data_IF_562920015419
#
_entry.id   IF_562920015419
#
_cell.length_a   1.000
_cell.length_b   1.000
_cell.length_c   1.000
_cell.angle_alpha   90.00
_cell.angle_beta   90.00
_cell.angle_gamma   90.00
#
_symmetry.space_group_name_H-M   'P 1'
#
loop_
_entity.id
_entity.type
_entity.pdbx_description
1 polymer ?
#
# COMPACT_ATOMS: atom_id res chain seq x y z
N UNK A 1 26.76 -6.36 11.04
CA UNK A 1 25.64 -6.45 12.57
C UNK A 1 24.39 -7.16 11.97
N UNK A 2 24.14 -8.06 12.69
CA UNK A 2 22.37 -8.04 12.58
C UNK A 2 21.54 -6.94 12.39
N UNK A 3 20.12 -7.47 11.68
CA UNK A 3 18.97 -6.75 12.00
C UNK A 3 18.55 -6.21 13.09
N UNK A 4 18.53 -7.23 14.39
CA UNK A 4 17.84 -6.84 15.41
C UNK A 4 19.50 -6.68 16.18
N UNK A 5 20.41 -6.92 16.52
CA UNK A 5 21.37 -6.14 17.08
C UNK A 5 22.01 -4.79 16.44
N UNK A 6 21.52 -4.06 15.13
CA UNK A 6 21.70 -2.95 14.59
C UNK A 6 20.03 -2.32 15.41
N UNK A 7 19.45 -2.59 15.53
CA UNK A 7 17.87 -1.93 15.97
C UNK A 7 17.97 -1.95 17.55
N UNK A 8 19.23 -3.02 18.55
CA UNK A 8 19.40 -2.70 19.87
C UNK A 8 20.04 -1.41 20.31
N UNK A 9 21.15 -1.42 19.38
CA UNK A 9 22.41 -0.22 19.19
C UNK A 9 21.15 0.59 19.00
N UNK A 10 20.38 1.51 18.18
CA UNK A 10 19.34 2.35 17.84
C UNK A 10 18.86 2.82 19.31
N UNK A 11 18.00 1.94 19.96
CA UNK A 11 17.39 1.98 21.19
C UNK A 11 18.30 2.44 22.33
N UNK A 12 19.34 1.50 22.50
CA UNK A 12 20.43 2.17 23.62
C UNK A 12 21.00 2.94 22.76
N UNK A 13 21.03 3.71 21.99
CA UNK A 13 21.82 5.03 21.54
C UNK A 13 23.50 5.25 21.58
N UNK A 14 23.67 3.92 21.30
CA UNK A 14 25.15 3.31 21.01
C UNK A 14 25.31 3.63 19.43
N UNK A 15 26.65 3.02 18.97
CA UNK A 15 26.84 3.62 17.64
C UNK A 15 26.48 2.23 16.30
N UNK A 16 25.17 2.76 15.65
CA UNK A 16 24.72 1.49 15.02
C UNK A 16 25.36 1.32 13.72
N UNK A 17 25.66 0.46 12.91
CA UNK A 17 26.08 0.17 11.61
C UNK A 17 24.92 1.21 11.09
N UNK A 18 23.84 1.06 10.90
CA UNK A 18 23.18 2.15 10.22
C UNK A 18 21.35 2.52 10.93
N UNK A 19 21.64 3.74 10.69
CA UNK A 19 20.19 4.30 11.63
C UNK A 19 18.62 3.54 10.48
N UNK A 20 18.12 3.09 11.38
CA UNK A 20 16.43 2.45 11.12
C UNK A 20 16.03 3.83 11.35
N UNK A 21 15.21 4.14 9.84
CA UNK A 21 14.51 5.55 9.63
C UNK A 21 12.98 4.96 9.68
N UNK A 22 12.46 3.99 9.80
CA UNK A 22 11.13 3.52 9.85
C UNK A 22 11.23 2.00 10.95
N UNK A 23 9.99 2.13 11.47
CA UNK A 23 9.80 0.69 11.52
C UNK A 23 10.02 -0.39 11.07
N UNK A 24 10.51 -1.66 11.61
CA UNK A 24 10.22 -2.91 10.58
C UNK A 24 8.31 -3.09 10.41
N UNK A 25 8.15 -2.85 9.06
CA UNK A 25 6.44 -2.85 9.00
C UNK A 25 6.21 -4.16 8.11
N UNK A 26 5.22 -5.13 8.20
CA UNK A 26 5.35 -5.98 7.26
C UNK A 26 3.58 -5.37 6.54
N UNK A 27 3.38 -5.34 4.90
CA UNK A 27 1.98 -4.98 4.54
C UNK A 27 1.36 -6.25 4.85
N UNK A 28 0.13 -5.72 5.38
CA UNK A 28 -1.13 -6.82 5.02
C UNK A 28 -2.30 -6.27 4.11
N UNK A 29 -2.71 -6.96 3.59
CA UNK A 29 -3.64 -5.50 1.85
C UNK A 29 -4.80 -7.06 1.80
N UNK A 30 -5.83 -6.67 1.83
CA UNK A 30 -7.03 -7.70 1.68
C UNK A 30 -7.16 -7.86 -0.55
N UNK A 31 -7.24 -8.96 -0.78
CA UNK A 31 -7.84 -8.81 -2.16
C UNK A 31 -8.26 -8.25 -2.80
N UNK A 32 -8.18 -7.23 -3.62
CA UNK A 32 -9.20 -6.27 -4.43
C UNK A 32 -9.41 -4.88 -3.62
N UNK A 33 -8.08 -4.66 -2.71
CA UNK A 33 -8.01 -3.22 -1.77
C UNK A 33 -7.49 -2.22 -2.93
N UNK A 34 -7.56 -0.66 -2.26
CA UNK A 34 -6.07 -0.04 -3.14
C UNK A 34 -6.48 0.22 -4.60
N UNK A 35 -7.26 -0.36 -5.35
CA UNK A 35 -7.29 0.09 -6.30
C UNK A 35 -7.25 -1.33 -7.62
N UNK A 36 -7.12 -2.24 -6.43
CA UNK A 36 -6.73 -3.97 -7.42
C UNK A 36 -8.59 -4.28 -7.57
N UNK A 37 -8.66 -5.51 -8.52
CA UNK A 37 -9.77 -5.97 -8.83
C UNK A 37 -9.95 -7.21 -8.08
N UNK A 38 -11.18 -7.27 -7.24
CA UNK A 38 -11.77 -7.97 -7.58
C UNK A 38 -12.81 -8.51 -7.77
N UNK A 39 -13.74 -8.26 -8.19
CA UNK A 39 -14.83 -9.45 -9.57
C UNK A 39 -14.90 -8.06 -10.55
N UNK A 40 -13.61 -8.90 -11.03
CA UNK A 40 -13.74 -8.37 -12.40
C UNK A 40 -13.39 -6.45 -13.08
N UNK A 41 -13.26 -5.95 -12.00
CA UNK A 41 -12.24 -4.62 -11.74
C UNK A 41 -11.40 -4.36 -11.84
N UNK A 42 -10.88 -3.11 -11.54
CA UNK A 42 -9.19 -2.91 -11.11
C UNK A 42 -8.63 -1.79 -12.25
N UNK A 43 -7.42 -1.45 -11.77
CA UNK A 43 -6.60 -0.54 -12.46
C UNK A 43 -5.97 -0.99 -13.88
N UNK A 44 -6.33 -2.06 -14.03
CA UNK A 44 -5.60 -2.94 -15.40
C UNK A 44 -7.01 -2.82 -16.89
N UNK A 45 -8.18 -2.06 -15.74
CA UNK A 45 -9.16 -1.96 -16.86
C UNK A 45 -8.87 -0.68 -17.72
N UNK A 46 -9.32 -0.58 -18.85
CA UNK A 46 -9.36 0.47 -19.97
C UNK A 46 -9.48 1.95 -19.33
N UNK A 47 -8.98 3.24 -20.07
CA UNK A 47 -9.83 4.27 -19.25
C UNK A 47 -11.18 4.58 -19.53
N UNK A 48 -11.51 5.38 -18.57
CA UNK A 48 -13.06 5.38 -18.51
C UNK A 48 -14.10 4.46 -17.31
N UNK A 49 -13.46 2.96 -17.10
CA UNK A 49 -13.78 2.00 -16.39
C UNK A 49 -14.26 2.46 -15.39
N UNK A 50 -15.20 1.96 -14.65
CA UNK A 50 -15.57 2.17 -12.83
C UNK A 50 -15.95 0.47 -12.83
N UNK A 51 -15.19 0.46 -11.55
CA UNK A 51 -15.60 -0.89 -10.14
C UNK A 51 -15.70 -0.78 -9.10
N UNK A 52 -15.76 -1.78 -8.37
CA UNK A 52 -16.06 -1.29 -6.84
C UNK A 52 -15.33 -2.68 -6.55
N UNK A 53 -14.69 -2.44 -5.28
CA UNK A 53 -13.65 -3.03 -4.44
C UNK A 53 -14.48 -3.37 -3.46
N UNK A 54 -13.74 -4.49 -2.64
CA UNK A 54 -13.93 -5.19 -1.47
C UNK A 54 -14.75 -4.83 -0.53
N UNK A 55 -14.53 -3.45 -0.02
CA UNK A 55 -15.07 -2.58 0.86
C UNK A 55 -16.24 -1.62 0.24
N UNK A 56 -16.95 -1.74 -1.08
CA UNK A 56 -17.91 -0.97 -1.05
C UNK A 56 -17.32 0.20 -2.04
N UNK A 57 -15.94 0.62 -2.41
CA UNK A 57 -15.84 2.01 -2.71
C UNK A 57 -15.87 1.70 -4.52
N UNK A 58 -16.48 3.07 -5.03
CA UNK A 58 -16.44 3.29 -6.54
C UNK A 58 -14.99 3.56 -6.44
N UNK A 59 -14.87 3.28 -7.65
CA UNK A 59 -13.24 3.69 -8.52
C UNK A 59 -13.78 3.89 -10.21
N UNK A 60 -12.97 5.11 -10.31
CA UNK A 60 -12.87 5.58 -11.84
C UNK A 60 -11.73 5.73 -12.09
N UNK A 61 -11.28 5.14 -13.61
CA UNK A 61 -10.00 5.12 -14.21
C UNK A 61 -10.58 6.21 -14.92
N UNK A 62 -9.76 7.49 -14.65
CA UNK A 62 -9.94 8.71 -15.38
C UNK A 62 -8.48 8.92 -16.34
N UNK A 63 -7.17 8.57 -15.73
CA UNK A 63 -6.03 8.76 -16.37
C UNK A 63 -5.08 7.15 -15.97
N UNK A 64 -4.22 7.59 -16.67
CA UNK A 64 -2.78 6.47 -16.52
C UNK A 64 -2.10 6.81 -14.36
N UNK A 65 -2.70 7.79 -14.26
CA UNK A 65 -2.64 8.11 -12.89
C UNK A 65 -2.99 8.55 -11.86
N UNK A 66 -4.20 8.86 -12.61
CA UNK A 66 -5.15 9.49 -11.12
C UNK A 66 -6.54 8.26 -11.31
N UNK A 67 -6.85 7.75 -10.36
CA UNK A 67 -8.19 7.07 -10.41
C UNK A 67 -8.57 7.86 -8.73
N UNK A 68 -10.35 8.35 -8.76
CA UNK A 68 -10.87 8.96 -8.01
C UNK A 68 -11.06 7.71 -6.99
N UNK A 69 -11.65 8.09 -5.75
CA UNK A 69 -12.62 7.60 -5.13
C UNK A 69 -14.21 7.88 -5.38
N UNK A 70 -15.11 7.61 -5.61
CA UNK A 70 -16.65 7.94 -5.52
C UNK A 70 -17.49 7.56 -4.56
N UNK A 71 -17.26 7.85 -3.68
CA UNK A 71 -18.21 7.35 -2.27
C UNK A 71 -19.93 7.58 -2.56
N UNK A 72 -20.37 6.68 -2.57
CA UNK A 72 -22.21 6.96 -2.73
C UNK A 72 -22.65 8.09 -1.83
#
# INVERSE_FOLDING_TARGET
MNAKENALCIIHFDTPERIVTGCPTRGIAYRGCNHEGYIGGGHHLPLGSRWTDIWGTTWHHLDNYTIITLSV
#
